data_IF_510993930713
#
_entry.id   IF_510993930713
#
_cell.length_a   1.000
_cell.length_b   1.000
_cell.length_c   1.000
_cell.angle_alpha   90.00
_cell.angle_beta   90.00
_cell.angle_gamma   90.00
#
_symmetry.space_group_name_H-M   'P 1'
#
loop_
_entity.id
_entity.type
_entity.pdbx_description
1 polymer ?
#
# COMPACT_ATOMS: atom_id res chain seq x y z
N UNK A 1 -42.07 -60.69 5.21
CA UNK A 1 -41.65 -61.12 4.31
C UNK A 1 -41.80 -59.68 3.41
N UNK A 2 -40.85 -58.92 2.97
CA UNK A 2 -40.10 -59.42 1.68
C UNK A 2 -40.29 -57.93 0.81
N UNK A 3 -39.66 -57.19 0.75
CA UNK A 3 -38.78 -56.77 -0.08
C UNK A 3 -38.95 -56.84 -1.44
N UNK A 4 -38.85 -55.77 -2.82
CA UNK A 4 -37.91 -54.58 -2.97
C UNK A 4 -38.79 -54.33 -3.62
N UNK A 5 -38.76 -52.56 -4.14
CA UNK A 5 -37.95 -52.27 -5.47
C UNK A 5 -37.36 -50.94 -5.70
N UNK A 6 -36.44 -51.04 -5.74
CA UNK A 6 -35.65 -49.77 -5.60
C UNK A 6 -35.50 -49.17 -7.28
N UNK A 7 -35.45 -47.95 -7.44
CA UNK A 7 -34.90 -47.02 -8.78
C UNK A 7 -34.82 -45.76 -8.17
N UNK A 8 -33.11 -45.00 -9.34
CA UNK A 8 -32.71 -43.73 -8.43
C UNK A 8 -32.95 -42.53 -9.37
N UNK A 9 -33.02 -41.69 -8.57
CA UNK A 9 -32.76 -40.74 -8.61
C UNK A 9 -31.83 -39.48 -8.49
N UNK A 10 -31.62 -38.96 -9.85
CA UNK A 10 -30.63 -38.20 -10.29
C UNK A 10 -30.31 -36.60 -9.75
N UNK A 11 -29.15 -36.30 -9.68
CA UNK A 11 -28.70 -35.05 -9.05
C UNK A 11 -28.74 -33.94 -10.03
N UNK A 12 -29.17 -32.89 -10.13
CA UNK A 12 -27.96 -31.58 -10.15
C UNK A 12 -28.39 -30.55 -9.33
N UNK A 13 -27.69 -29.67 -8.71
CA UNK A 13 -27.45 -28.24 -8.74
C UNK A 13 -28.73 -27.20 -8.51
N UNK A 14 -28.61 -26.52 -7.16
CA UNK A 14 -28.78 -25.73 -7.26
C UNK A 14 -28.53 -24.62 -7.43
N UNK A 15 -28.46 -23.39 -8.34
CA UNK A 15 -27.67 -22.43 -8.70
C UNK A 15 -28.12 -21.75 -7.34
N UNK A 16 -26.85 -20.80 -7.03
CA UNK A 16 -27.12 -19.42 -6.25
C UNK A 16 -25.47 -18.89 -7.16
N UNK A 17 -25.99 -17.12 -7.39
CA UNK A 17 -25.51 -16.64 -8.18
C UNK A 17 -24.43 -15.41 -7.02
N UNK A 18 -22.83 -15.29 -7.24
CA UNK A 18 -22.23 -14.65 -6.63
C UNK A 18 -22.11 -13.30 -7.66
N UNK A 19 -22.89 -12.32 -7.29
CA UNK A 19 -23.27 -11.23 -7.78
C UNK A 19 -21.68 -10.16 -7.76
N UNK A 20 -20.72 -10.76 -8.29
CA UNK A 20 -19.46 -10.19 -8.93
C UNK A 20 -20.04 -8.48 -8.36
N UNK A 21 -19.61 -7.84 -7.33
CA UNK A 21 -19.87 -6.84 -7.47
C UNK A 21 -18.02 -5.91 -8.33
N UNK A 22 -18.66 -5.69 -9.34
CA UNK A 22 -17.42 -5.18 -10.48
C UNK A 22 -17.73 -3.38 -9.69
N UNK A 23 -17.09 -3.10 -8.95
CA UNK A 23 -16.60 -1.60 -8.75
C UNK A 23 -15.85 -1.30 -10.07
N UNK A 24 -16.82 0.04 -10.79
CA UNK A 24 -15.86 0.62 -12.26
C UNK A 24 -14.70 1.27 -11.35
N UNK A 25 -13.39 0.34 -11.73
CA UNK A 25 -12.06 0.31 -11.32
C UNK A 25 -11.22 1.13 -12.42
N UNK A 26 -10.85 2.71 -11.94
CA UNK A 26 -10.44 3.49 -12.84
C UNK A 26 -8.74 2.97 -13.19
N UNK A 27 -8.78 2.19 -14.41
CA UNK A 27 -7.40 1.73 -15.03
C UNK A 27 -6.19 2.44 -14.39
N UNK A 28 -5.51 2.19 -14.03
CA UNK A 28 -4.01 2.71 -13.23
C UNK A 28 -3.45 2.61 -14.23
N UNK A 29 -2.85 3.17 -15.02
CA UNK A 29 -1.63 2.41 -16.43
C UNK A 29 -0.18 2.22 -15.37
N UNK A 30 0.08 3.34 -14.15
CA UNK A 30 1.24 3.33 -13.83
C UNK A 30 1.49 4.72 -12.95
N UNK A 31 2.66 4.59 -12.57
CA UNK A 31 2.95 5.74 -12.27
C UNK A 31 4.29 6.71 -13.11
N UNK A 32 4.11 7.56 -13.87
CA UNK A 32 4.78 8.68 -14.51
C UNK A 32 6.03 9.55 -14.03
N UNK A 33 7.02 9.70 -14.01
CA UNK A 33 7.87 10.14 -13.47
C UNK A 33 8.01 11.64 -14.72
N UNK A 34 8.22 12.61 -14.79
CA UNK A 34 8.36 13.56 -15.19
C UNK A 34 9.59 15.15 -14.19
N UNK A 35 11.04 14.84 -14.52
CA UNK A 35 11.59 15.41 -13.37
C UNK A 35 11.50 14.90 -11.97
N UNK A 36 11.78 15.72 -11.20
CA UNK A 36 11.37 15.73 -9.80
C UNK A 36 9.83 14.82 -9.72
N UNK A 37 8.91 15.28 -10.81
CA UNK A 37 7.94 14.95 -10.46
C UNK A 37 6.90 13.43 -10.68
N UNK A 38 6.16 13.08 -10.03
CA UNK A 38 5.85 11.89 -10.15
C UNK A 38 3.80 12.09 -10.53
N UNK A 39 3.65 11.49 -11.34
CA UNK A 39 2.14 11.42 -12.04
C UNK A 39 1.39 10.08 -11.65
N UNK A 40 0.01 10.32 -11.81
CA UNK A 40 -0.26 8.53 -12.10
C UNK A 40 -0.77 8.99 -13.44
N UNK A 41 -0.79 7.60 -14.18
CA UNK A 41 -1.34 7.66 -15.56
C UNK A 41 -2.77 7.36 -15.86
N UNK A 42 -3.42 8.46 -15.60
CA UNK A 42 -4.87 8.53 -15.59
C UNK A 42 -5.12 9.75 -16.24
N UNK A 43 -7.09 9.85 -16.82
CA UNK A 43 -7.70 10.82 -17.44
C UNK A 43 -7.86 11.77 -16.47
N UNK A 44 -7.82 11.76 -15.35
CA UNK A 44 -8.50 12.66 -13.91
C UNK A 44 -7.46 13.61 -13.54
N UNK A 45 -7.69 14.63 -13.09
CA UNK A 45 -6.61 15.49 -12.39
C UNK A 45 -6.23 15.52 -11.05
N UNK A 46 -5.05 15.28 -10.98
CA UNK A 46 -4.54 14.81 -9.35
C UNK A 46 -5.09 15.94 -8.35
N UNK A 47 -6.03 15.51 -7.05
CA UNK A 47 -6.17 16.36 -6.15
C UNK A 47 -5.48 16.71 -4.86
N UNK A 48 -4.29 15.71 -4.95
CA UNK A 48 -3.55 15.66 -3.50
C UNK A 48 -2.09 16.10 -4.09
N UNK A 49 -1.62 16.94 -3.43
CA UNK A 49 -0.16 17.29 -3.56
C UNK A 49 1.04 16.53 -2.19
N UNK A 50 1.43 15.90 -2.59
CA UNK A 50 2.57 15.50 -1.78
C UNK A 50 4.27 15.96 -2.13
N UNK A 51 4.86 16.24 -0.99
CA UNK A 51 6.28 16.59 -1.38
C UNK A 51 6.97 16.04 -0.49
N UNK A 52 7.99 15.65 -0.87
CA UNK A 52 9.11 14.70 -0.39
C UNK A 52 10.54 15.30 -0.32
N UNK A 53 11.42 16.27 0.72
CA UNK A 53 12.26 16.96 0.12
C UNK A 53 11.93 17.83 -1.69
N UNK A 54 13.12 16.88 -1.93
CA UNK A 54 12.79 17.75 -3.98
C UNK A 54 11.89 17.08 -4.83
N UNK A 55 11.20 15.97 -4.25
CA UNK A 55 10.80 14.83 -5.00
C UNK A 55 9.20 15.49 -4.91
N UNK A 56 8.09 15.84 -5.92
CA UNK A 56 6.66 16.15 -5.87
C UNK A 56 6.13 14.71 -6.00
N UNK A 57 4.94 14.58 -5.43
CA UNK A 57 3.85 13.48 -5.92
C UNK A 57 2.59 13.91 -6.64
N UNK A 58 2.10 13.95 -8.03
CA UNK A 58 0.85 14.56 -7.63
C UNK A 58 -0.24 13.43 -8.22
N UNK A 59 -1.01 12.82 -7.02
CA UNK A 59 -1.84 12.28 -6.54
C UNK A 59 -3.18 12.57 -6.83
N UNK A 60 -4.26 11.29 -5.81
CA UNK A 60 -5.50 11.07 -5.95
C UNK A 60 -5.71 10.92 -4.34
N UNK A 61 -6.35 11.72 -3.63
CA UNK A 61 -7.12 11.32 -1.93
C UNK A 61 -7.33 10.22 -1.54
N UNK A 62 -8.34 9.58 -2.72
CA UNK A 62 -9.18 8.43 -2.11
C UNK A 62 -8.08 7.34 -1.86
N UNK A 63 -7.33 7.07 -2.67
CA UNK A 63 -6.36 5.81 -2.30
C UNK A 63 -5.25 6.12 -1.71
N UNK A 64 -5.06 7.43 -1.26
CA UNK A 64 -3.84 7.44 -0.11
C UNK A 64 -4.43 7.37 0.80
N UNK A 65 -5.97 8.12 1.42
CA UNK A 65 -6.66 8.04 2.42
C UNK A 65 -7.64 6.92 2.94
N UNK A 66 -7.45 5.92 2.37
CA UNK A 66 -8.27 4.54 2.44
C UNK A 66 -7.11 3.89 3.20
N UNK A 67 -6.15 3.84 2.92
CA UNK A 67 -5.06 3.01 3.79
C UNK A 67 -4.06 3.60 4.71
N UNK A 68 -3.93 4.92 4.73
CA UNK A 68 -3.19 5.70 5.34
C UNK A 68 -3.44 6.87 6.47
N UNK A 69 -3.57 6.28 7.97
CA UNK A 69 -4.31 6.87 8.88
C UNK A 69 -3.48 8.47 9.17
N UNK A 70 -2.54 8.36 9.56
CA UNK A 70 -1.74 9.56 9.02
C UNK A 70 -2.32 10.81 7.93
N UNK A 71 -2.34 10.13 6.68
CA UNK A 71 -2.65 11.15 5.47
C UNK A 71 -3.66 11.38 5.73
N UNK A 72 -5.15 10.56 6.37
CA UNK A 72 -6.55 10.77 6.41
C UNK A 72 -6.45 12.28 7.34
N UNK A 73 -5.87 12.24 8.58
CA UNK A 73 -5.47 12.56 9.66
C UNK A 73 -5.28 14.25 9.25
N UNK A 74 -4.01 14.34 8.48
CA UNK A 74 -3.42 15.50 8.45
C UNK A 74 -4.08 16.56 7.14
N UNK A 75 -4.49 15.66 6.22
CA UNK A 75 -5.75 16.33 5.46
C UNK A 75 -7.03 16.82 5.72
N UNK A 76 -7.90 15.58 6.39
CA UNK A 76 -9.06 16.45 7.19
C UNK A 76 -8.85 17.31 8.66
N UNK A 77 -7.68 17.24 9.31
CA UNK A 77 -7.88 18.28 10.90
C UNK A 77 -7.38 19.20 10.29
N UNK A 78 -6.51 19.49 8.61
CA UNK A 78 -6.00 20.99 8.67
C UNK A 78 -7.19 21.79 8.31
N UNK A 79 -6.55 22.85 9.02
CA UNK A 79 -7.04 24.20 9.04
C UNK A 79 -6.84 25.23 7.98
N UNK A 80 -6.02 24.71 7.61
CA UNK A 80 -5.33 25.24 6.05
C UNK A 80 -6.43 25.73 4.72
N UNK A 81 -6.24 26.95 3.96
CA UNK A 81 -6.98 27.10 2.80
C UNK A 81 -6.39 26.17 1.51
N UNK A 82 -5.25 25.27 1.57
CA UNK A 82 -4.54 24.53 0.65
C UNK A 82 -4.44 23.24 0.99
N UNK A 83 -5.38 22.64 2.06
CA UNK A 83 -5.22 20.98 2.63
C UNK A 83 -4.79 20.43 1.88
N UNK A 84 -4.73 20.27 0.49
CA UNK A 84 -4.32 19.30 -0.33
C UNK A 84 -2.63 19.44 -1.00
N UNK A 85 -2.12 20.25 -0.16
CA UNK A 85 -0.87 20.12 -0.35
C UNK A 85 -0.04 19.46 0.86
N UNK A 86 0.98 18.78 1.27
CA UNK A 86 1.39 18.09 2.54
C UNK A 86 3.43 18.09 1.90
N UNK A 87 3.70 18.16 2.98
CA UNK A 87 5.35 18.31 3.13
C UNK A 87 5.77 16.97 4.13
N UNK A 88 6.71 16.26 3.67
CA UNK A 88 6.51 14.93 5.13
C UNK A 88 7.90 15.06 4.58
N UNK A 89 9.37 15.55 4.74
CA UNK A 89 10.30 15.88 4.65
C UNK A 89 11.10 14.87 5.36
N UNK A 90 10.37 14.45 6.74
CA UNK A 90 10.43 13.56 7.90
C UNK A 90 10.60 11.98 7.54
N UNK A 91 9.86 11.66 6.67
CA UNK A 91 9.35 10.59 6.41
C UNK A 91 10.46 9.61 6.09
N UNK A 92 10.96 8.23 7.04
CA UNK A 92 11.53 7.21 7.11
C UNK A 92 11.89 6.64 5.58
N UNK A 93 13.07 6.52 4.72
CA UNK A 93 13.38 5.89 3.67
C UNK A 93 12.49 6.80 2.40
N UNK A 94 11.84 8.24 2.65
CA UNK A 94 12.42 9.27 1.38
C UNK A 94 11.43 9.01 0.65
N UNK A 95 11.38 9.35 -0.67
CA UNK A 95 11.15 9.56 -2.13
C UNK A 95 10.61 8.28 -2.34
N UNK A 96 11.68 7.33 -2.55
CA UNK A 96 11.66 5.67 -2.71
C UNK A 96 11.09 4.85 -1.66
N UNK A 97 11.22 5.17 -0.53
CA UNK A 97 9.74 4.16 -0.18
C UNK A 97 8.07 5.06 0.04
N UNK A 98 7.76 6.21 -0.42
CA UNK A 98 6.81 6.95 -0.73
C UNK A 98 6.34 6.29 -1.94
N UNK A 99 7.21 6.62 -2.93
CA UNK A 99 6.63 5.76 -4.06
C UNK A 99 5.98 3.95 -4.09
N UNK A 100 6.69 3.68 -3.18
CA UNK A 100 6.14 2.16 -2.98
C UNK A 100 4.88 2.56 -2.26
N UNK A 101 4.82 3.27 -1.22
CA UNK A 101 3.68 3.06 -0.43
C UNK A 101 2.57 3.57 -1.25
N UNK A 102 2.88 4.68 -2.16
CA UNK A 102 1.83 4.92 -2.94
C UNK A 102 1.67 4.25 -3.90
N UNK A 103 2.07 3.42 -4.95
CA UNK A 103 1.83 2.55 -5.35
C UNK A 103 0.93 1.33 -5.01
N UNK A 104 1.29 1.23 -3.75
CA UNK A 104 0.53 -0.19 -3.16
C UNK A 104 -1.27 0.36 -2.58
N UNK A 105 -1.18 2.11 -2.09
CA UNK A 105 -2.93 2.24 -1.89
C UNK A 105 -3.68 2.47 -3.22
N UNK A 106 -2.53 2.60 -4.52
CA UNK A 106 -3.69 2.50 -5.89
C UNK A 106 -3.62 0.74 -6.33
N UNK A 107 -3.47 -0.21 -5.67
CA UNK A 107 -3.71 -1.80 -5.42
C UNK A 107 -2.26 -2.09 -6.60
N UNK A 108 -1.32 -1.49 -7.17
CA UNK A 108 -0.43 -1.60 -7.74
C UNK A 108 0.66 -2.44 -7.01
N UNK A 109 0.90 -3.31 -7.37
CA UNK A 109 2.14 -4.84 -7.31
C UNK A 109 3.52 -4.02 -6.76
N UNK A 110 4.07 -4.44 -5.60
CA UNK A 110 4.86 -3.66 -4.99
C UNK A 110 6.13 -4.51 -5.04
N UNK A 111 7.36 -4.38 -5.58
CA UNK A 111 8.11 -5.66 -5.22
C UNK A 111 9.19 -5.43 -3.75
N UNK A 112 8.61 -6.13 -2.72
CA UNK A 112 9.50 -6.16 -1.87
C UNK A 112 10.93 -7.19 -1.55
N UNK A 113 11.96 -6.59 -1.15
CA UNK A 113 13.43 -6.54 -1.33
C UNK A 113 13.96 -6.24 -0.28
N UNK A 114 15.22 -7.35 -0.42
CA UNK A 114 16.14 -7.12 1.66
C UNK A 114 16.56 -5.41 1.31
N UNK A 115 16.92 -4.79 -0.02
CA UNK A 115 17.09 -2.93 -0.12
C UNK A 115 16.20 -2.26 -0.03
N UNK A 116 14.51 -2.56 0.35
CA UNK A 116 14.05 -1.64 0.05
C UNK A 116 13.13 -1.64 1.31
N UNK A 117 12.82 -2.88 2.22
CA UNK A 117 12.27 -3.39 3.01
C UNK A 117 12.03 -2.58 4.48
N UNK A 118 13.19 -1.90 4.81
CA UNK A 118 13.46 -1.17 6.18
C UNK A 118 12.89 -0.17 5.99
N UNK A 119 13.23 0.70 4.72
CA UNK A 119 12.84 2.07 4.37
C UNK A 119 11.07 1.88 4.02
N UNK A 120 10.70 0.80 3.63
CA UNK A 120 9.27 0.83 3.36
C UNK A 120 8.30 0.38 4.46
N UNK A 121 9.17 -0.48 5.61
CA UNK A 121 8.15 -0.80 6.96
C UNK A 121 8.39 0.58 7.98
N UNK A 122 9.34 1.27 7.79
CA UNK A 122 9.32 2.56 8.79
C UNK A 122 8.58 3.49 7.91
N UNK A 123 8.26 4.13 6.67
CA UNK A 123 7.43 4.59 6.06
C UNK A 123 5.90 4.03 6.38
N UNK A 124 5.34 2.62 6.27
CA UNK A 124 4.35 2.21 6.57
C UNK A 124 3.76 2.57 7.53
N UNK A 125 5.09 2.22 8.77
CA UNK A 125 4.33 3.03 10.12
C UNK A 125 4.12 4.07 10.18
N UNK A 126 5.12 5.04 9.63
CA UNK A 126 4.97 6.84 9.87
C UNK A 126 3.61 7.20 8.93
N UNK A 127 3.08 6.57 7.90
CA UNK A 127 1.97 6.43 7.21
C UNK A 127 0.94 6.04 8.16
N UNK A 128 1.13 5.46 9.40
CA UNK A 128 -0.16 4.70 9.94
C UNK A 128 -0.83 3.63 9.45
N UNK A 129 -0.11 3.20 8.24
CA UNK A 129 -1.06 1.90 7.28
C UNK A 129 -1.46 0.45 8.00
N UNK A 130 -2.17 0.89 8.96
CA UNK A 130 -2.62 -0.31 10.13
C UNK A 130 -3.62 -1.16 9.01
N UNK A 131 -3.55 -2.33 9.79
CA UNK A 131 -5.01 -3.39 9.52
C UNK A 131 -6.40 -2.86 9.88
N UNK A 132 -6.03 -1.75 10.47
CA UNK A 132 -7.63 -1.38 10.68
C UNK A 132 -8.43 -0.44 10.11
N UNK A 133 -7.22 0.19 8.69
CA UNK A 133 -8.04 1.07 8.03
C UNK A 133 -8.16 -0.48 6.49
N UNK A 134 -7.37 -1.27 6.35
CA UNK A 134 -7.30 -2.53 5.24
C UNK A 134 -6.90 -3.52 5.34
N UNK A 135 -7.58 -4.75 5.91
CA UNK A 135 -6.64 -6.42 6.01
C UNK A 135 -5.69 -6.72 5.04
N UNK A 136 -4.08 -6.83 5.94
CA UNK A 136 -3.43 -6.67 4.78
C UNK A 136 -2.94 -5.75 4.50
N UNK A 137 -2.96 -4.16 5.13
CA UNK A 137 -2.14 -3.03 5.00
C UNK A 137 -0.62 -3.21 5.03
N UNK A 138 -0.30 -2.53 4.49
CA UNK A 138 1.63 -2.36 4.09
C UNK A 138 2.16 -2.98 5.36
N UNK A 139 2.17 -2.16 6.72
CA UNK A 139 2.87 -2.86 7.98
C UNK A 139 2.93 -4.12 8.33
N UNK A 140 1.91 -4.96 7.62
CA UNK A 140 1.64 -6.20 7.71
C UNK A 140 2.13 -7.14 6.85
N UNK A 141 1.86 -6.92 5.67
CA UNK A 141 3.11 -6.72 4.61
C UNK A 141 4.49 -6.80 4.83
N UNK A 142 5.10 -5.56 4.54
CA UNK A 142 6.59 -5.34 5.05
C UNK A 142 6.93 -6.34 6.56
N UNK A 143 5.92 -6.86 7.61
CA UNK A 143 7.08 -7.11 8.60
C UNK A 143 6.04 -8.92 8.17
N UNK A 144 5.55 -9.30 7.14
CA UNK A 144 5.49 -10.91 7.03
C UNK A 144 6.45 -11.06 6.17
N UNK A 145 7.61 -9.89 5.11
CA UNK A 145 8.80 -10.12 4.43
C UNK A 145 9.65 -9.77 4.93
N UNK A 146 9.86 -9.27 6.13
CA UNK A 146 10.68 -8.96 7.44
C UNK A 146 10.75 -10.77 7.86
N UNK A 147 9.94 -11.32 8.47
CA UNK A 147 9.91 -12.53 9.32
C UNK A 147 9.90 -13.73 8.90
N UNK A 148 9.28 -13.55 7.20
CA UNK A 148 9.38 -15.13 6.70
C UNK A 148 10.35 -15.14 6.10
N UNK A 149 10.89 -14.10 4.75
CA UNK A 149 11.82 -14.38 4.09
C UNK A 149 13.13 -13.68 4.36
N UNK A 150 13.32 -12.26 4.91
CA UNK A 150 14.63 -12.19 5.08
C UNK A 150 15.15 -12.63 6.52
N UNK A 151 14.51 -12.89 7.50
CA UNK A 151 15.19 -13.44 8.52
C UNK A 151 15.40 -14.94 8.16
N UNK A 152 14.94 -15.46 7.65
CA UNK A 152 15.26 -16.69 6.77
C UNK A 152 16.82 -17.02 6.29
N UNK A 153 17.13 -15.39 5.66
CA UNK A 153 18.70 -15.48 4.95
C UNK A 153 19.58 -14.54 5.83
N UNK A 154 20.31 -14.83 6.37
CA UNK A 154 21.35 -14.16 6.84
C UNK A 154 22.35 -13.30 6.38
N UNK A 155 22.10 -13.36 4.64
CA UNK A 155 22.68 -12.43 3.53
C UNK A 155 21.91 -11.24 3.35
N UNK A 156 20.14 -11.76 3.18
CA UNK A 156 19.11 -10.29 3.31
C UNK A 156 19.32 -9.51 4.40
N UNK A 157 19.21 -10.30 5.69
CA UNK A 157 19.33 -9.73 6.75
C UNK A 157 20.76 -8.91 7.20
N UNK A 158 21.64 -8.89 6.28
CA UNK A 158 22.78 -7.83 6.36
C UNK A 158 22.57 -6.83 5.33
N UNK A 159 21.59 -6.96 4.43
CA UNK A 159 21.25 -6.31 3.42
C UNK A 159 20.35 -5.28 3.86
N UNK A 160 19.24 -6.10 4.75
CA UNK A 160 18.55 -5.18 5.32
C UNK A 160 19.18 -4.77 6.81
N UNK A 161 20.00 -4.69 7.56
CA UNK A 161 21.17 -3.79 8.72
C UNK A 161 21.77 -2.37 7.61
N UNK A 162 22.50 -3.09 6.61
CA UNK A 162 22.94 -2.10 5.87
C UNK A 162 22.05 -0.77 5.12
N UNK A 163 21.28 -1.32 5.07
CA UNK A 163 20.05 -0.37 4.32
C UNK A 163 19.37 0.57 5.43
N UNK A 164 19.45 0.25 6.84
CA UNK A 164 19.17 1.07 7.92
C UNK A 164 19.57 2.29 8.25
N UNK A 165 20.98 2.56 7.44
CA UNK A 165 21.90 3.54 7.45
C UNK A 165 21.45 4.66 7.36
N UNK A 166 20.96 4.50 6.00
CA UNK A 166 20.31 5.48 5.36
C UNK A 166 18.71 6.28 5.88
N UNK A 167 18.40 5.70 6.77
CA UNK A 167 16.91 5.79 7.46
C UNK A 167 17.41 7.33 8.32
N UNK A 168 16.30 8.17 8.11
CA UNK A 168 15.90 9.31 8.30
C UNK A 168 15.66 9.03 10.06
N UNK A 169 16.18 10.14 11.10
CA UNK A 169 16.41 10.42 12.54
C UNK A 169 15.02 9.54 12.87
N UNK A 170 13.84 9.85 12.57
CA UNK A 170 12.67 9.14 13.15
C UNK A 170 12.53 7.98 13.46
N UNK A 171 13.08 7.46 12.14
CA UNK A 171 13.04 6.09 12.19
C UNK A 171 13.61 5.36 13.81
N UNK A 172 13.84 6.10 14.65
CA UNK A 172 14.88 5.76 16.09
C UNK A 172 13.62 5.73 16.65
N UNK A 173 12.70 6.01 16.84
CA UNK A 173 11.24 6.34 17.58
C UNK A 173 10.33 5.20 17.10
N UNK A 174 11.05 4.24 16.34
CA UNK A 174 9.94 2.79 16.27
C UNK A 174 10.31 1.91 16.72
#
# INVERSE_FOLDING_TARGET
MWDSETESVGGRDYGNGVLSTSKPGVVIAGFEQRGQSWYVATDIPSDLLVQIRDVSFHLHKYPILSRSGKMNRVIYESREPEPNKLSLDDLPGGPESFDLAAKFCYGIAVDLTATNISGLRCAAEYLEMTEDLEEGNLIFKTEAFLSYVVLSSWRDSIVVLKSCETLSPWAENL
#
